data_IF_793523515303
#
_entry.id   IF_793523515303
#
_cell.length_a   1.000
_cell.length_b   1.000
_cell.length_c   1.000
_cell.angle_alpha   90.00
_cell.angle_beta   90.00
_cell.angle_gamma   90.00
#
_symmetry.space_group_name_H-M   'P 1'
#
loop_
_entity.id
_entity.type
_entity.pdbx_description
1 polymer ?
#
# COMPACT_ATOMS: atom_id res chain seq x y z
N UNK A 1 -30.31 -24.53 -37.02
CA UNK A 1 -30.09 -23.75 -35.76
C UNK A 1 -29.79 -24.06 -34.83
N UNK A 2 -28.17 -23.90 -34.90
CA UNK A 2 -26.78 -23.94 -33.94
C UNK A 2 -27.97 -23.52 -32.48
N UNK A 3 -28.29 -24.06 -31.29
CA UNK A 3 -28.35 -24.03 -30.31
C UNK A 3 -26.59 -23.88 -29.27
N UNK A 4 -26.60 -22.44 -28.90
CA UNK A 4 -25.37 -21.63 -28.68
C UNK A 4 -25.27 -22.40 -27.14
N UNK A 5 -24.51 -23.15 -26.41
CA UNK A 5 -24.38 -23.70 -25.59
C UNK A 5 -25.03 -23.02 -24.33
N UNK A 6 -25.79 -23.51 -23.61
CA UNK A 6 -26.01 -22.52 -22.15
C UNK A 6 -24.85 -22.52 -21.08
N UNK A 7 -24.00 -22.77 -21.75
CA UNK A 7 -22.63 -22.63 -20.95
C UNK A 7 -21.98 -21.31 -20.83
N UNK A 8 -21.93 -20.70 -22.30
CA UNK A 8 -21.86 -19.54 -23.18
C UNK A 8 -22.11 -18.11 -22.20
N UNK A 9 -23.53 -18.61 -21.22
CA UNK A 9 -24.57 -17.72 -20.88
C UNK A 9 -24.54 -17.13 -19.44
N UNK A 10 -23.72 -18.49 -18.47
CA UNK A 10 -23.48 -18.52 -17.31
C UNK A 10 -22.79 -17.17 -16.75
N UNK A 11 -22.13 -16.57 -17.59
CA UNK A 11 -21.36 -15.39 -16.65
C UNK A 11 -22.33 -14.30 -16.56
N UNK A 12 -23.24 -14.19 -17.19
CA UNK A 12 -23.92 -12.92 -17.54
C UNK A 12 -25.27 -13.46 -16.37
N UNK A 13 -25.16 -13.97 -16.15
CA UNK A 13 -26.48 -14.24 -14.75
C UNK A 13 -25.71 -13.69 -13.59
N UNK A 14 -24.20 -13.63 -13.75
CA UNK A 14 -23.85 -12.90 -12.20
C UNK A 14 -23.64 -11.39 -12.67
N UNK A 15 -24.13 -10.64 -13.67
CA UNK A 15 -23.68 -9.00 -13.85
C UNK A 15 -24.31 -8.49 -12.67
N UNK A 16 -25.14 -8.66 -11.79
CA UNK A 16 -25.68 -7.74 -10.78
C UNK A 16 -24.41 -7.99 -9.58
N UNK A 17 -23.90 -9.19 -9.19
CA UNK A 17 -22.76 -9.64 -8.40
C UNK A 17 -21.97 -9.11 -8.69
N UNK A 18 -21.41 -8.77 -9.68
CA UNK A 18 -20.13 -8.52 -9.97
C UNK A 18 -20.08 -7.15 -10.19
N UNK A 19 -21.52 -6.45 -10.36
CA UNK A 19 -21.40 -4.73 -10.70
C UNK A 19 -21.19 -4.24 -9.11
N UNK A 20 -21.74 -5.36 -7.85
CA UNK A 20 -21.81 -4.31 -6.86
C UNK A 20 -20.17 -4.92 -6.15
N UNK A 21 -19.69 -5.79 -6.62
CA UNK A 21 -18.13 -6.12 -6.15
C UNK A 21 -17.08 -5.08 -6.64
N UNK A 22 -17.34 -4.70 -7.75
CA UNK A 22 -16.21 -3.99 -8.44
C UNK A 22 -16.51 -2.30 -7.77
N UNK A 23 -17.80 -2.09 -7.71
CA UNK A 23 -18.55 -1.09 -7.25
C UNK A 23 -17.40 -1.18 -5.06
N UNK A 24 -17.47 -1.54 -5.25
CA UNK A 24 -16.71 -1.90 -3.53
C UNK A 24 -15.41 -2.07 -3.56
N UNK A 25 -14.73 -2.83 -4.50
CA UNK A 25 -13.43 -2.37 -5.05
C UNK A 25 -13.03 -1.08 -5.19
N UNK A 26 -13.28 -0.79 -6.35
CA UNK A 26 -13.20 0.73 -6.48
C UNK A 26 -13.36 1.61 -5.48
N UNK A 27 -14.10 1.32 -4.82
CA UNK A 27 -14.31 2.07 -3.14
C UNK A 27 -13.37 2.28 -2.14
N UNK A 28 -12.54 0.80 -2.11
CA UNK A 28 -11.12 0.96 -1.26
C UNK A 28 -10.23 1.17 -2.48
N UNK A 29 -9.94 1.22 -3.31
CA UNK A 29 -8.82 1.86 -4.05
C UNK A 29 -8.46 2.71 -4.45
N UNK A 30 -9.19 3.58 -4.23
CA UNK A 30 -8.95 5.20 -4.24
C UNK A 30 -8.20 5.81 -3.19
N UNK A 31 -8.56 4.83 -1.98
CA UNK A 31 -7.57 5.42 -0.34
C UNK A 31 -6.36 5.03 -0.57
N UNK A 32 -5.77 3.80 -1.76
CA UNK A 32 -4.05 3.39 -1.90
C UNK A 32 -3.19 4.54 -1.70
N UNK A 33 -3.78 5.39 -2.42
CA UNK A 33 -2.56 6.56 -2.77
C UNK A 33 -2.31 7.35 -1.21
N UNK A 34 -3.20 7.75 -0.49
CA UNK A 34 -2.93 8.46 0.51
C UNK A 34 -2.64 7.83 1.73
N UNK A 35 -2.73 6.07 1.61
CA UNK A 35 -2.53 5.17 2.39
C UNK A 35 -1.29 5.09 2.80
N UNK A 36 -0.82 5.30 1.23
CA UNK A 36 0.80 4.69 0.92
C UNK A 36 1.29 6.15 1.28
N UNK A 37 1.49 7.31 1.03
CA UNK A 37 1.74 8.39 1.34
C UNK A 37 2.03 8.74 2.69
N UNK A 38 1.31 8.33 3.85
CA UNK A 38 1.62 7.81 5.07
C UNK A 38 1.84 6.86 5.59
N UNK A 39 1.94 5.10 5.16
CA UNK A 39 2.57 4.87 5.72
C UNK A 39 4.54 4.54 5.28
N UNK A 40 4.58 4.73 4.20
CA UNK A 40 6.00 5.05 3.59
C UNK A 40 7.04 5.95 4.42
N UNK A 41 6.34 6.99 4.25
CA UNK A 41 6.73 8.26 4.78
C UNK A 41 7.38 7.92 6.46
N UNK A 42 6.12 6.92 7.01
CA UNK A 42 6.62 6.68 8.54
C UNK A 42 7.43 5.71 8.46
N UNK A 43 7.26 4.60 7.36
CA UNK A 43 8.56 3.32 7.55
C UNK A 43 9.79 4.05 7.06
N UNK A 44 9.96 4.80 6.00
CA UNK A 44 10.74 5.35 5.81
C UNK A 44 12.07 6.68 6.95
N UNK A 45 11.06 7.44 7.39
CA UNK A 45 11.78 8.02 8.53
C UNK A 45 12.20 7.23 9.28
N UNK A 46 11.49 6.56 9.98
CA UNK A 46 12.45 5.26 11.11
C UNK A 46 13.66 4.37 10.44
N UNK A 47 13.75 4.03 8.78
CA UNK A 47 14.72 3.25 8.14
C UNK A 47 16.06 4.17 8.03
N UNK A 48 15.85 5.42 7.43
CA UNK A 48 16.71 7.18 7.51
C UNK A 48 17.10 7.07 8.58
N UNK A 49 17.07 6.77 9.82
CA UNK A 49 17.60 7.70 10.97
C UNK A 49 18.99 6.91 11.41
N UNK A 50 18.83 5.96 10.77
CA UNK A 50 20.16 5.25 10.87
C UNK A 50 21.45 5.90 10.45
N UNK A 51 21.41 6.64 9.26
CA UNK A 51 21.98 7.80 8.63
C UNK A 51 22.55 8.76 8.73
N UNK A 52 23.61 8.55 10.08
CA UNK A 52 24.06 9.29 10.74
C UNK A 52 25.19 9.88 11.25
N UNK A 53 25.98 9.70 9.78
CA UNK A 53 27.10 9.98 9.49
C UNK A 53 28.51 9.26 10.77
N UNK A 54 28.02 8.54 11.61
CA UNK A 54 28.87 8.43 13.26
C UNK A 54 29.86 6.56 12.49
N UNK A 55 28.92 6.13 11.80
CA UNK A 55 29.45 4.38 11.20
C UNK A 55 29.40 4.26 9.79
N UNK A 56 28.78 5.16 8.67
CA UNK A 56 28.85 5.09 7.72
C UNK A 56 28.04 6.35 7.01
N UNK A 57 28.42 6.38 5.77
CA UNK A 57 27.47 7.37 5.08
C UNK A 57 28.54 8.58 4.66
N UNK A 58 27.50 10.02 4.63
CA UNK A 58 28.00 11.33 4.32
C UNK A 58 28.51 11.79 5.94
N UNK A 59 29.01 12.69 6.30
CA UNK A 59 29.62 12.86 7.38
C UNK A 59 29.99 14.35 7.20
N UNK A 60 29.44 15.67 7.60
CA UNK A 60 29.47 17.17 7.51
C UNK A 60 31.15 16.97 8.13
N UNK A 61 32.19 18.28 7.68
CA UNK A 61 33.64 18.75 8.13
C UNK A 61 33.52 19.13 9.38
N UNK A 62 33.83 19.05 10.26
CA UNK A 62 34.36 20.09 11.22
C UNK A 62 33.25 20.51 12.13
N UNK A 63 32.45 19.26 12.79
CA UNK A 63 31.44 19.09 14.22
C UNK A 63 31.47 20.21 14.92
N UNK A 64 30.71 20.85 15.19
CA UNK A 64 31.11 22.16 16.73
C UNK A 64 30.48 20.92 17.42
N UNK A 65 29.61 19.87 17.75
CA UNK A 65 29.16 19.28 18.87
C UNK A 65 28.58 17.66 18.20
N UNK A 66 28.08 17.14 18.59
CA UNK A 66 27.39 16.05 18.30
C UNK A 66 25.57 16.39 18.07
N UNK A 67 25.52 17.27 18.00
CA UNK A 67 24.01 18.03 17.33
C UNK A 67 24.13 18.47 16.14
N UNK A 68 25.33 19.22 16.14
CA UNK A 68 25.29 19.69 14.58
C UNK A 68 26.12 18.61 14.02
N UNK A 69 26.85 17.71 14.14
CA UNK A 69 27.21 16.58 13.36
C UNK A 69 26.00 15.64 12.99
N UNK A 70 24.72 15.86 13.63
CA UNK A 70 23.59 15.09 13.23
C UNK A 70 22.46 15.45 12.33
N UNK A 71 22.53 16.97 12.80
CA UNK A 71 21.61 17.53 11.89
C UNK A 71 22.24 17.80 10.53
N UNK A 72 23.52 18.57 10.18
CA UNK A 72 24.67 18.82 9.38
C UNK A 72 24.82 17.79 8.45
N UNK A 73 25.47 16.58 8.86
CA UNK A 73 25.37 15.32 8.17
C UNK A 73 24.27 14.71 7.16
N UNK A 74 22.75 14.83 7.87
CA UNK A 74 21.48 14.64 7.80
C UNK A 74 21.09 15.13 6.46
N UNK A 75 21.20 16.86 6.71
CA UNK A 75 20.96 18.08 5.64
C UNK A 75 21.73 18.01 4.81
N UNK A 76 22.95 17.58 4.33
CA UNK A 76 23.68 17.74 3.47
C UNK A 76 23.75 16.42 2.55
N UNK A 77 23.68 15.19 3.01
CA UNK A 77 23.46 13.85 2.63
C UNK A 77 21.80 13.68 2.22
N UNK A 78 21.29 14.37 2.70
CA UNK A 78 19.97 14.00 2.14
C UNK A 78 18.87 15.28 0.90
N UNK A 79 18.57 14.59 -0.25
CA UNK A 79 17.73 15.29 -1.15
C UNK A 79 16.39 15.27 -0.56
N UNK A 80 16.26 16.87 -1.43
CA UNK A 80 15.20 17.93 -0.64
C UNK A 80 13.48 16.53 -0.60
N UNK A 81 13.20 15.40 -1.33
CA UNK A 81 12.21 14.71 -1.56
C UNK A 81 12.54 13.51 -0.09
N UNK A 82 13.50 13.44 0.13
CA UNK A 82 14.28 12.26 1.34
C UNK A 82 13.44 13.20 2.65
N UNK A 83 13.87 14.42 2.47
CA UNK A 83 13.57 15.32 3.92
C UNK A 83 12.46 15.45 4.05
N UNK A 84 11.32 15.78 2.96
CA UNK A 84 10.13 15.94 2.82
C UNK A 84 9.56 14.51 3.50
N UNK A 85 9.65 13.20 3.37
CA UNK A 85 9.32 11.98 3.72
C UNK A 85 9.87 12.28 5.23
N UNK A 86 11.23 12.39 5.64
CA UNK A 86 11.18 12.12 7.02
C UNK A 86 10.15 13.27 8.10
N UNK A 87 10.11 14.43 7.11
CA UNK A 87 9.20 15.30 8.12
C UNK A 87 8.09 14.82 8.24
N UNK A 88 7.03 14.39 7.10
CA UNK A 88 6.23 13.97 6.99
C UNK A 88 5.93 12.51 7.91
N UNK A 89 6.72 11.62 7.70
CA UNK A 89 6.64 10.29 8.99
C UNK A 89 6.84 10.75 9.96
N UNK A 90 7.23 11.37 10.56
CA UNK A 90 8.09 11.87 11.96
C UNK A 90 6.94 12.21 12.69
N UNK A 91 6.18 13.53 11.89
CA UNK A 91 4.82 14.13 12.11
C UNK A 91 4.18 13.02 12.43
N UNK A 92 3.44 12.04 11.52
CA UNK A 92 2.63 10.93 11.28
C UNK A 92 3.11 10.39 12.38
N UNK A 93 4.09 9.61 13.12
CA UNK A 93 4.89 8.91 14.04
C UNK A 93 4.45 9.66 15.48
N UNK A 94 4.38 11.04 15.45
CA UNK A 94 4.41 12.08 16.82
C UNK A 94 3.38 11.66 17.96
N UNK A 95 3.37 12.05 19.05
CA UNK A 95 2.59 11.83 19.80
C UNK A 95 1.32 12.57 19.89
N UNK A 96 0.23 12.07 19.67
CA UNK A 96 -1.11 12.60 19.83
C UNK A 96 -1.42 12.36 17.99
N UNK A 97 -0.37 12.32 16.91
CA UNK A 97 -1.58 12.30 15.83
C UNK A 97 -0.97 11.10 15.54
N UNK A 98 0.03 9.80 16.20
CA UNK A 98 -0.19 8.80 15.39
C UNK A 98 -1.09 7.50 15.46
N UNK A 99 -2.63 8.02 15.52
CA UNK A 99 -3.43 6.98 16.28
C UNK A 99 -4.52 7.69 14.59
N UNK A 100 -4.42 9.13 14.39
CA UNK A 100 -5.32 9.57 13.30
C UNK A 100 -4.69 9.28 12.14
N UNK A 101 -3.37 9.47 11.76
CA UNK A 101 -2.52 9.25 10.59
C UNK A 101 -2.42 7.88 10.11
N UNK A 102 -1.16 7.50 10.99
CA UNK A 102 -0.36 6.14 10.61
C UNK A 102 -1.55 4.72 11.35
N UNK A 103 -1.25 4.89 12.49
CA UNK A 103 -2.66 3.11 12.95
C UNK A 103 -3.59 3.10 11.53
N UNK A 104 -4.61 4.30 11.60
CA UNK A 104 -5.88 4.66 10.24
C UNK A 104 -5.25 4.39 9.61
N UNK A 105 -3.95 4.66 8.75
CA UNK A 105 -4.01 4.28 7.73
C UNK A 105 -3.40 2.42 7.66
N UNK A 106 -2.44 1.83 8.42
CA UNK A 106 -2.65 0.08 9.00
C UNK A 106 -3.93 -0.42 8.44
N UNK A 107 -5.10 0.25 9.09
CA UNK A 107 -6.28 -0.15 9.55
C UNK A 107 -6.83 0.30 7.88
N UNK A 108 -7.05 1.12 7.29
CA UNK A 108 -7.06 0.89 5.81
C UNK A 108 -6.00 0.18 4.50
N UNK A 109 -4.49 0.29 4.88
CA UNK A 109 -3.77 -0.63 4.37
C UNK A 109 -4.61 -2.18 4.65
N UNK A 110 -5.10 -2.47 5.57
CA UNK A 110 -5.64 -4.34 5.58
C UNK A 110 -7.24 -4.32 5.15
N UNK A 111 -7.52 -3.17 4.76
CA UNK A 111 -9.05 -3.26 4.23
C UNK A 111 -9.24 -3.41 2.74
N UNK A 112 -8.06 -2.42 1.97
CA UNK A 112 -7.55 -2.90 1.17
C UNK A 112 -6.87 -4.37 0.74
N UNK A 113 -6.05 -4.63 0.93
CA UNK A 113 -5.44 -5.97 1.20
C UNK A 113 -6.63 -7.29 1.14
N UNK A 114 -7.60 -6.68 2.12
CA UNK A 114 -8.87 -8.21 2.22
C UNK A 114 -9.61 -7.84 0.83
N UNK A 115 -9.45 -6.57 0.46
CA UNK A 115 -10.74 -6.40 -0.77
C UNK A 115 -10.02 -7.58 -2.20
N UNK A 116 -8.78 -7.31 -2.02
CA UNK A 116 -8.03 -7.73 -3.73
C UNK A 116 -7.97 -9.37 -3.05
N UNK A 117 -7.81 -9.65 -1.51
CA UNK A 117 -8.10 -11.44 -1.29
C UNK A 117 -9.14 -11.61 -1.59
N UNK A 118 -10.24 -11.16 -1.45
CA UNK A 118 -12.04 -11.42 -1.87
C UNK A 118 -12.36 -11.89 -3.44
N UNK A 119 -11.42 -11.08 -4.11
CA UNK A 119 -11.64 -10.48 -5.52
C UNK A 119 -10.64 -11.75 -6.36
N UNK A 120 -9.38 -11.90 -5.78
CA UNK A 120 -8.52 -12.99 -6.12
C UNK A 120 -9.64 -14.27 -5.37
N UNK A 121 -9.90 -14.59 -4.72
CA UNK A 121 -10.32 -16.30 -4.43
C UNK A 121 -11.79 -16.14 -5.55
N UNK A 122 -12.67 -15.13 -5.95
CA UNK A 122 -13.41 -15.25 -6.54
C UNK A 122 -13.02 -15.75 -7.90
N UNK A 123 -12.43 -15.20 -8.10
CA UNK A 123 -11.51 -15.09 -10.13
C UNK A 123 -11.34 -16.69 -10.04
N UNK A 124 -10.27 -17.17 -8.82
CA UNK A 124 -10.08 -18.53 -9.10
C UNK A 124 -11.15 -19.69 -8.92
N UNK A 125 -12.13 -19.17 -7.85
CA UNK A 125 -13.35 -20.15 -8.29
C UNK A 125 -13.90 -20.29 -8.98
N UNK A 126 -13.99 -19.08 -10.48
CA UNK A 126 -14.39 -19.08 -11.26
C UNK A 126 -13.96 -20.31 -12.53
N UNK A 127 -12.25 -19.66 -12.44
CA UNK A 127 -11.58 -20.33 -12.85
C UNK A 127 -11.82 -21.79 -12.94
N UNK A 128 -11.79 -22.17 -11.54
CA UNK A 128 -11.86 -23.83 -11.22
C UNK A 128 -13.61 -24.38 -12.46
N UNK A 129 -14.49 -23.56 -12.19
CA UNK A 129 -15.62 -23.81 -12.57
C UNK A 129 -15.81 -23.78 -14.04
N UNK A 130 -15.02 -23.00 -14.45
CA UNK A 130 -14.92 -23.17 -15.93
C UNK A 130 -13.66 -24.09 -16.72
N UNK A 131 -13.07 -24.45 -15.92
CA UNK A 131 -12.11 -25.55 -15.97
C UNK A 131 -12.21 -26.73 -15.96
N UNK A 132 -13.40 -27.63 -15.42
CA UNK A 132 -14.38 -28.68 -15.50
C UNK A 132 -14.50 -29.39 -16.78
N UNK A 133 -13.87 -30.24 -17.24
CA UNK A 133 -14.55 -30.68 -18.63
C UNK A 133 -16.63 -31.06 -18.52
N UNK A 134 -16.43 -30.66 -19.70
CA UNK A 134 -18.04 -31.35 -19.44
C UNK A 134 -18.19 -32.58 -19.12
N UNK A 135 -19.15 -33.03 -18.21
CA UNK A 135 -18.97 -34.44 -17.90
C UNK A 135 -19.86 -34.76 -18.71
N UNK A 136 -18.85 -36.03 -19.58
CA UNK A 136 -19.27 -37.04 -20.18
C UNK A 136 -20.43 -37.85 -20.18
N UNK A 137 -21.86 -37.46 -20.40
CA UNK A 137 -23.23 -37.75 -20.03
C UNK A 137 -23.41 -38.67 -21.79
#
# INVERSE_FOLDING_TARGET
MMVLPRLLWQPLKNLRHWAQLSKKFHYQIKYAIPTYYIVAPCECSSNLSRMDGVRFGHRCTDPTDLEDLYLRSRTEGFGEEVKRRIMIGTYALSAGYYDAYYLKAQKTRHLISNDFKEALKKLMSLWVQLAQPPHLT
#
